data_IF_566708917925
#
_entry.id   IF_566708917925
#
_cell.length_a   1.000
_cell.length_b   1.000
_cell.length_c   1.000
_cell.angle_alpha   90.00
_cell.angle_beta   90.00
_cell.angle_gamma   90.00
#
_symmetry.space_group_name_H-M   'P 1'
#
loop_
_entity.id
_entity.type
_entity.pdbx_description
1 polymer ?
#
# COMPACT_ATOMS: atom_id res chain seq x y z
N UNK A 1 -21.01 -0.52 30.60
CA UNK A 1 -19.99 -0.04 29.60
C UNK A 1 -20.41 -0.30 28.48
N UNK A 2 -20.45 0.81 27.90
CA UNK A 2 -21.09 1.20 26.46
C UNK A 2 -20.12 0.68 25.59
N UNK A 3 -19.71 -0.09 24.96
CA UNK A 3 -18.33 -0.54 23.88
C UNK A 3 -18.75 0.41 22.78
N UNK A 4 -17.56 1.52 23.26
CA UNK A 4 -17.61 2.58 21.83
C UNK A 4 -17.45 1.70 20.11
N UNK A 5 -17.99 2.26 19.39
CA UNK A 5 -18.09 1.92 17.77
C UNK A 5 -16.72 2.38 16.94
N UNK A 6 -16.13 1.26 16.60
CA UNK A 6 -14.96 1.61 15.81
C UNK A 6 -15.65 2.94 14.63
N UNK A 7 -14.43 3.89 14.68
CA UNK A 7 -15.01 4.81 13.76
C UNK A 7 -13.14 4.53 13.19
N UNK A 8 -13.25 4.40 12.07
CA UNK A 8 -11.25 4.63 11.15
C UNK A 8 -10.88 6.08 11.27
N UNK A 9 -10.05 6.64 12.17
CA UNK A 9 -9.44 7.59 12.31
C UNK A 9 -9.17 8.70 10.89
N UNK A 10 -9.11 7.90 9.67
CA UNK A 10 -8.53 7.95 8.72
C UNK A 10 -9.24 8.42 7.53
N UNK A 11 -10.76 7.60 7.63
CA UNK A 11 -11.94 7.95 6.24
C UNK A 11 -12.98 8.06 7.11
N UNK A 12 -12.96 7.64 8.55
CA UNK A 12 -14.58 7.66 9.12
C UNK A 12 -15.51 6.75 8.90
N UNK A 13 -14.76 5.38 8.27
CA UNK A 13 -15.60 3.85 8.18
C UNK A 13 -15.72 3.56 9.30
N UNK A 14 -16.97 2.87 9.81
CA UNK A 14 -17.71 2.19 10.65
C UNK A 14 -18.22 0.62 10.23
N UNK A 15 -18.28 -0.40 10.53
CA UNK A 15 -19.22 -1.70 11.05
C UNK A 15 -20.24 -1.24 11.90
N UNK A 16 -20.43 -0.66 12.55
CA UNK A 16 -21.10 -0.59 13.50
C UNK A 16 -20.86 -1.94 14.81
N UNK A 17 -19.55 -2.19 14.55
CA UNK A 17 -18.67 -2.92 15.91
C UNK A 17 -18.26 -1.93 16.81
N UNK A 18 -17.80 -2.80 17.91
CA UNK A 18 -16.30 -1.98 18.40
C UNK A 18 -15.22 -3.08 18.42
N UNK A 19 -15.13 -3.63 17.10
CA UNK A 19 -13.84 -4.52 16.99
C UNK A 19 -12.65 -3.42 16.64
N UNK A 20 -11.46 -3.85 16.66
CA UNK A 20 -10.70 -2.33 16.57
C UNK A 20 -9.48 -3.25 15.16
N UNK A 21 -10.17 -3.49 14.26
CA UNK A 21 -9.17 -3.72 12.86
C UNK A 21 -7.65 -3.88 12.83
N UNK A 22 -6.95 -4.70 12.29
CA UNK A 22 -5.24 -4.33 12.33
C UNK A 22 -5.36 -3.12 11.29
N UNK A 23 -6.24 -3.16 9.84
CA UNK A 23 -5.97 -1.89 9.08
C UNK A 23 -7.48 -1.90 9.06
N UNK A 24 -8.36 -0.63 8.46
CA UNK A 24 -9.31 -0.18 8.21
C UNK A 24 -9.37 -0.92 6.71
N UNK A 25 -10.66 -1.58 6.46
CA UNK A 25 -10.64 -2.32 5.34
C UNK A 25 -11.36 -1.50 4.13
N UNK A 26 -11.91 0.02 4.68
CA UNK A 26 -11.96 0.73 3.54
C UNK A 26 -10.97 1.33 3.02
N UNK A 27 -10.06 2.32 4.02
CA UNK A 27 -8.75 2.89 3.02
C UNK A 27 -7.92 2.48 3.29
N UNK A 28 -7.39 1.09 3.78
CA UNK A 28 -6.03 0.43 4.29
C UNK A 28 -4.95 1.08 5.37
N UNK A 29 -5.74 2.18 6.16
CA UNK A 29 -4.99 2.64 6.94
C UNK A 29 -5.05 1.81 8.11
N UNK A 30 -3.85 2.30 8.92
CA UNK A 30 -3.83 1.71 10.71
C UNK A 30 -3.78 2.91 11.63
N UNK A 31 -3.62 2.17 12.21
CA UNK A 31 -3.36 3.81 14.08
C UNK A 31 -1.82 3.38 14.79
N UNK A 32 -0.76 4.36 14.48
CA UNK A 32 0.45 4.58 15.01
C UNK A 32 -0.15 4.74 16.22
N UNK A 33 0.11 3.86 17.42
CA UNK A 33 0.06 4.26 19.17
C UNK A 33 0.90 4.99 19.49
N UNK A 34 1.84 3.74 19.50
CA UNK A 34 3.18 3.93 19.63
C UNK A 34 4.09 2.94 18.86
N UNK A 35 5.73 3.18 19.15
CA UNK A 35 6.62 3.50 18.03
C UNK A 35 7.59 2.05 19.03
N UNK A 36 8.51 1.63 18.35
CA UNK A 36 9.23 0.81 18.75
C UNK A 36 10.12 1.14 19.99
N UNK A 37 9.96 2.20 20.29
CA UNK A 37 10.81 2.49 21.73
C UNK A 37 10.09 3.18 22.39
N UNK A 38 8.43 2.39 22.36
CA UNK A 38 7.52 2.64 23.30
C UNK A 38 7.24 4.04 23.21
N UNK A 39 7.40 5.13 22.39
CA UNK A 39 7.37 6.59 22.35
C UNK A 39 5.54 7.28 21.67
N UNK A 40 4.81 7.28 22.35
CA UNK A 40 3.25 7.95 22.09
C UNK A 40 3.73 8.46 20.60
N UNK A 41 3.34 7.99 19.39
CA UNK A 41 3.47 8.76 18.17
C UNK A 41 2.72 8.90 17.66
N UNK A 42 1.31 8.78 17.67
CA UNK A 42 -0.77 8.82 16.92
C UNK A 42 -0.56 8.83 16.08
N UNK A 43 0.36 8.75 14.92
CA UNK A 43 0.31 8.92 13.62
C UNK A 43 -0.38 8.04 12.37
N UNK A 44 -0.83 8.28 11.43
CA UNK A 44 -1.57 7.33 10.87
C UNK A 44 -0.45 6.38 9.56
N UNK A 45 -0.81 5.12 9.64
CA UNK A 45 -0.15 4.28 8.88
C UNK A 45 -0.98 4.59 7.51
N UNK A 46 -0.13 5.56 6.44
CA UNK A 46 -0.56 4.85 4.84
C UNK A 46 -0.55 4.02 4.26
N UNK A 47 -1.42 3.55 3.67
CA UNK A 47 -1.34 1.75 2.78
C UNK A 47 0.01 2.48 1.44
N UNK A 48 1.29 1.88 1.47
CA UNK A 48 1.70 2.67 0.59
C UNK A 48 2.35 1.71 -0.70
N UNK A 49 2.20 0.62 -0.11
CA UNK A 49 2.42 -1.11 -1.28
C UNK A 49 2.02 -1.65 -1.22
N UNK A 50 1.89 -3.05 -2.10
CA UNK A 50 1.39 -4.42 -1.89
C UNK A 50 2.37 -5.51 -1.89
N UNK A 51 2.44 -6.06 -1.08
CA UNK A 51 3.97 -7.70 -0.79
C UNK A 51 3.09 -8.77 -1.27
N UNK A 52 3.67 -9.29 -2.41
CA UNK A 52 3.16 -11.44 -2.38
C UNK A 52 4.59 -11.72 -1.82
N UNK A 53 4.19 -12.76 -1.04
CA UNK A 53 5.12 -13.91 -0.60
C UNK A 53 4.58 -15.09 -1.47
N UNK A 54 5.61 -15.62 -1.75
CA UNK A 54 5.37 -16.87 -1.84
C UNK A 54 5.92 -18.26 -0.86
N UNK A 55 5.30 -19.07 -0.10
CA UNK A 55 5.72 -20.14 0.85
C UNK A 55 5.53 -21.42 0.63
N UNK A 56 5.70 -22.34 0.90
CA UNK A 56 5.85 -23.69 0.51
C UNK A 56 4.16 -23.63 1.07
N UNK A 57 3.17 -22.65 1.56
CA UNK A 57 2.66 -22.87 2.40
C UNK A 57 1.18 -22.30 1.22
N UNK A 58 1.54 -21.67 0.40
CA UNK A 58 0.97 -20.89 -0.46
C UNK A 58 1.10 -19.48 -0.40
N UNK A 59 0.73 -18.59 -1.45
CA UNK A 59 1.16 -17.55 -1.36
C UNK A 59 -0.04 -16.18 -0.56
N UNK A 60 0.99 -15.47 0.01
CA UNK A 60 0.49 -14.54 1.14
C UNK A 60 -0.04 -13.40 0.26
N UNK A 61 -0.15 -11.94 0.97
CA UNK A 61 -0.46 -11.20 0.42
C UNK A 61 -0.90 -9.77 1.38
N UNK A 62 0.26 -8.65 1.89
CA UNK A 62 0.18 -7.51 2.03
C UNK A 62 0.03 -6.45 2.24
N UNK A 63 -0.17 -5.76 2.71
CA UNK A 63 0.08 -4.14 2.78
C UNK A 63 1.13 -3.41 3.52
N UNK A 64 1.70 -3.07 2.66
CA UNK A 64 3.23 -2.34 3.10
C UNK A 64 2.86 -1.07 3.47
N UNK A 65 2.71 -0.58 4.76
CA UNK A 65 2.07 0.86 5.26
C UNK A 65 3.29 1.72 5.73
N UNK A 66 3.38 2.71 5.58
CA UNK A 66 4.57 3.89 6.36
C UNK A 66 3.80 4.91 6.91
N UNK A 67 4.00 5.18 8.41
CA UNK A 67 3.36 5.86 9.14
C UNK A 67 4.02 7.59 8.75
N UNK A 68 2.85 8.54 8.31
CA UNK A 68 3.46 9.64 7.97
C UNK A 68 3.83 10.51 8.61
N UNK A 69 3.21 10.67 10.30
CA UNK A 69 4.43 10.93 11.48
C UNK A 69 5.26 10.55 11.57
N UNK A 70 6.15 9.42 11.81
CA UNK A 70 7.50 8.99 11.81
C UNK A 70 8.29 8.50 10.94
N UNK A 71 7.46 8.09 10.06
CA UNK A 71 8.10 7.42 8.87
C UNK A 71 8.50 6.13 8.97
N UNK A 72 8.24 5.49 10.46
CA UNK A 72 8.50 3.59 10.55
C UNK A 72 7.45 2.90 9.32
N UNK A 73 8.06 1.69 8.84
CA UNK A 73 7.10 0.83 8.38
C UNK A 73 6.44 -0.39 9.11
N UNK A 74 5.34 -0.91 8.64
CA UNK A 74 5.14 -2.00 9.20
C UNK A 74 4.27 -2.88 7.98
N UNK A 75 3.72 -4.25 8.08
CA UNK A 75 2.90 -4.73 7.22
C UNK A 75 1.64 -5.58 8.03
N UNK A 76 0.75 -5.25 7.39
CA UNK A 76 -0.97 -6.21 7.86
C UNK A 76 -1.34 -7.41 6.62
N UNK A 77 -1.81 -8.46 6.66
CA UNK A 77 -2.11 -9.34 5.93
C UNK A 77 -3.58 -9.03 5.00
N UNK A 78 -3.70 -9.10 3.82
CA UNK A 78 -4.82 -8.81 3.02
C UNK A 78 -5.59 -10.00 3.09
N UNK A 79 -6.77 -9.45 3.73
CA UNK A 79 -8.14 -10.16 3.47
C UNK A 79 -9.29 -9.95 3.18
N UNK A 80 -10.42 -10.73 2.64
CA UNK A 80 -11.18 -11.28 1.90
C UNK A 80 -12.19 -9.77 2.10
N UNK A 81 -12.30 -9.18 3.28
CA UNK A 81 -13.13 -7.75 3.59
C UNK A 81 -12.60 -6.43 3.13
N UNK A 82 -11.37 -6.59 2.53
CA UNK A 82 -10.42 -4.95 2.24
C UNK A 82 -10.97 -4.62 0.93
N UNK A 83 -11.13 -3.07 0.67
CA UNK A 83 -11.76 -2.80 -0.98
C UNK A 83 -10.86 -2.58 -1.69
N UNK A 84 -11.75 -4.11 -2.76
CA UNK A 84 -10.64 -4.41 -4.29
C UNK A 84 -10.12 -3.27 -4.78
N UNK A 85 -10.91 -2.04 -4.75
CA UNK A 85 -10.46 -0.63 -5.73
C UNK A 85 -9.25 0.16 -4.82
N UNK A 86 -9.75 0.05 -3.86
CA UNK A 86 -8.43 0.82 -3.06
C UNK A 86 -7.02 -0.17 -3.05
N UNK A 87 -7.14 -1.37 -2.50
CA UNK A 87 -6.25 -2.48 -2.92
C UNK A 87 -5.42 -2.12 -4.45
N UNK A 88 -6.44 -2.06 -5.87
CA UNK A 88 -5.71 -1.94 -6.52
C UNK A 88 -5.19 -0.70 -6.61
N UNK A 89 -5.79 0.23 -6.41
CA UNK A 89 -5.37 1.86 -6.83
C UNK A 89 -3.58 1.84 -5.64
N UNK A 90 -3.53 1.02 -4.21
CA UNK A 90 -2.41 1.08 -3.93
C UNK A 90 -1.26 0.64 -4.88
N UNK A 91 -1.48 -0.59 -5.27
CA UNK A 91 -0.72 -1.67 -6.31
C UNK A 91 -0.34 -0.36 -7.85
N UNK A 92 -1.17 0.12 -8.13
CA UNK A 92 -0.84 0.95 -9.70
C UNK A 92 -0.50 2.32 -9.51
N UNK A 93 -0.34 2.81 -8.17
CA UNK A 93 0.61 3.91 -8.03
C UNK A 93 1.48 4.47 -8.49
N UNK A 94 2.54 3.60 -8.05
CA UNK A 94 3.93 3.57 -8.70
C UNK A 94 3.82 3.52 -10.62
N UNK A 95 2.73 2.67 -11.30
CA UNK A 95 2.56 3.02 -12.69
C UNK A 95 1.61 3.89 -13.17
N UNK A 96 0.96 4.44 -12.32
CA UNK A 96 0.61 5.84 -12.67
C UNK A 96 1.41 7.09 -11.94
N UNK A 97 2.58 6.97 -11.39
CA UNK A 97 3.63 8.16 -11.07
C UNK A 97 4.89 7.68 -11.48
N UNK A 98 5.52 6.96 -12.79
CA UNK A 98 6.68 7.13 -12.82
C UNK A 98 7.95 7.38 -12.41
N UNK A 99 8.42 7.20 -12.23
CA UNK A 99 10.02 7.87 -11.77
C UNK A 99 10.67 8.70 -12.88
N UNK A 100 10.20 8.61 -14.11
CA UNK A 100 10.36 8.74 -15.02
C UNK A 100 9.39 9.12 -16.71
N UNK A 101 9.74 9.53 -17.64
CA UNK A 101 9.06 9.81 -18.68
C UNK A 101 8.89 8.66 -19.29
N UNK A 102 7.78 7.66 -19.17
CA UNK A 102 7.26 6.32 -20.16
C UNK A 102 7.08 6.96 -21.50
N UNK A 103 6.55 8.24 -21.98
CA UNK A 103 6.98 8.27 -23.34
C UNK A 103 7.89 8.27 -23.91
N UNK A 104 9.14 8.74 -23.36
CA UNK A 104 10.35 8.93 -23.93
C UNK A 104 11.36 7.40 -23.47
N UNK A 105 10.73 6.51 -23.52
CA UNK A 105 12.04 5.52 -23.04
C UNK A 105 12.68 4.80 -24.09
N UNK A 106 12.20 5.11 -25.52
CA UNK A 106 13.32 4.83 -26.72
C UNK A 106 14.67 5.91 -26.45
N UNK A 107 14.07 7.26 -26.75
CA UNK A 107 15.45 7.99 -26.14
C UNK A 107 16.13 8.10 -25.00
N UNK A 108 15.85 7.80 -24.13
CA UNK A 108 15.90 7.30 -22.51
C UNK A 108 16.85 6.25 -23.28
N UNK A 109 16.64 4.97 -23.70
CA UNK A 109 17.36 3.63 -23.85
C UNK A 109 18.76 4.19 -25.10
N UNK A 110 18.35 4.64 -25.63
CA UNK A 110 19.39 5.42 -27.16
C UNK A 110 20.78 6.14 -25.96
N UNK A 111 20.31 6.71 -24.97
CA UNK A 111 20.89 7.21 -24.27
C UNK A 111 22.04 6.40 -23.13
N UNK A 112 21.43 5.62 -22.90
CA UNK A 112 21.79 4.24 -22.34
C UNK A 112 22.70 3.33 -23.23
N UNK A 113 23.23 3.79 -24.70
CA UNK A 113 24.14 2.94 -25.37
C UNK A 113 23.34 2.32 -25.98
N UNK A 114 22.00 1.80 -25.87
CA UNK A 114 21.22 0.91 -27.32
C UNK A 114 20.98 -0.39 -27.10
N UNK A 115 21.15 -0.76 -25.74
CA UNK A 115 21.20 -2.08 -25.19
C UNK A 115 19.62 -2.34 -25.00
N UNK A 116 19.27 -1.73 -25.34
CA UNK A 116 17.05 -1.87 -24.78
C UNK A 116 15.80 -1.89 -26.08
N UNK A 117 16.47 -1.72 -27.14
CA UNK A 117 15.86 -1.66 -28.16
C UNK A 117 14.14 -2.15 -28.12
N UNK A 118 13.38 -1.29 -28.31
CA UNK A 118 12.15 -1.54 -28.70
C UNK A 118 11.25 -2.01 -29.61
N UNK A 119 12.37 -2.29 -30.58
CA UNK A 119 12.18 -2.46 -32.31
C UNK A 119 11.48 -3.71 -32.55
N UNK A 120 10.61 -4.46 -31.54
CA UNK A 120 10.09 -5.74 -31.69
C UNK A 120 8.28 -5.16 -31.09
N UNK A 121 8.38 -4.57 -30.56
CA UNK A 121 7.25 -3.94 -30.01
C UNK A 121 5.77 -3.72 -30.59
N UNK A 122 6.19 -3.43 -31.96
CA UNK A 122 4.92 -2.77 -32.83
C UNK A 122 4.98 -3.46 -34.68
N UNK A 123 6.03 -4.38 -34.73
CA UNK A 123 5.53 -5.09 -35.87
C UNK A 123 4.08 -6.18 -35.62
N UNK A 124 2.78 -5.55 -35.79
CA UNK A 124 1.52 -6.08 -35.95
C UNK A 124 1.03 -6.33 -37.16
#
# INVERSE_FOLDING_TARGET
>A
MDEEIYICPACGYTDGTSIVPEHCPQCLSSYHEVDEDDNACGGIFEPISIWIEETKRGRHKHIIQRCEFCGALQTSEITGYDNPVKLLSVAAKPIGNPPFPVERMEELTMLMGGQGSTEGYYEE
#
